data_IF_724324807175
#
_entry.id   IF_724324807175
#
_cell.length_a   1.000
_cell.length_b   1.000
_cell.length_c   1.000
_cell.angle_alpha   90.00
_cell.angle_beta   90.00
_cell.angle_gamma   90.00
#
_symmetry.space_group_name_H-M   'P 1'
#
loop_
_entity.id
_entity.type
_entity.pdbx_description
1 polymer ?
#
# COMPACT_ATOMS: atom_id res chain seq x y z
N UNK A 1 17.60 0.31 -16.71
CA UNK A 1 18.38 -0.30 -15.18
C UNK A 1 18.12 0.68 -14.34
N UNK A 2 18.02 -0.32 -13.53
CA UNK A 2 17.54 0.83 -12.50
C UNK A 2 17.07 0.04 -11.27
N UNK A 3 17.44 0.30 -9.67
CA UNK A 3 17.28 -0.73 -8.69
C UNK A 3 18.52 0.12 -7.61
N UNK A 4 17.46 -0.74 -6.50
CA UNK A 4 18.11 -0.46 -5.60
C UNK A 4 19.73 -0.10 -5.04
N UNK A 5 20.54 0.53 -4.90
CA UNK A 5 22.18 -0.43 -4.41
C UNK A 5 21.58 0.70 -2.71
N UNK A 6 22.69 -0.09 -1.87
CA UNK A 6 22.86 0.62 -0.94
C UNK A 6 24.35 0.58 -0.43
N UNK A 7 25.45 0.76 -0.54
CA UNK A 7 26.85 1.26 -0.28
C UNK A 7 27.43 2.55 0.25
N UNK A 8 26.95 3.10 1.44
CA UNK A 8 27.25 3.64 2.63
C UNK A 8 28.29 2.98 3.34
N UNK A 9 29.31 3.51 3.67
CA UNK A 9 30.35 3.44 4.87
C UNK A 9 29.89 3.35 6.33
N UNK A 10 30.09 2.29 7.54
CA UNK A 10 29.83 2.23 8.37
C UNK A 10 29.71 3.10 9.30
N UNK A 11 29.03 4.16 9.99
CA UNK A 11 28.78 5.34 10.66
C UNK A 11 28.54 6.29 10.03
N UNK A 12 27.89 6.03 8.83
CA UNK A 12 26.84 6.46 7.91
C UNK A 12 25.33 6.81 8.20
N UNK A 13 24.91 5.76 9.21
CA UNK A 13 23.19 5.20 9.41
C UNK A 13 22.96 4.24 8.62
N UNK A 14 22.10 3.50 8.91
CA UNK A 14 21.28 2.81 8.31
C UNK A 14 20.02 2.67 7.10
N UNK A 15 20.26 2.36 5.83
CA UNK A 15 18.98 2.79 5.26
C UNK A 15 17.67 1.70 6.37
N UNK A 16 16.48 2.68 5.93
CA UNK A 16 15.30 1.75 6.57
C UNK A 16 14.36 2.17 5.33
N UNK A 17 13.36 0.92 5.48
CA UNK A 17 12.17 0.93 4.60
C UNK A 17 11.01 0.21 5.27
N UNK A 18 10.22 1.37 5.63
CA UNK A 18 9.12 1.25 6.22
C UNK A 18 7.81 1.24 5.35
N UNK A 19 6.90 0.26 5.91
CA UNK A 19 5.58 0.38 4.95
C UNK A 19 5.59 0.42 3.53
N UNK A 20 6.55 0.01 2.51
CA UNK A 20 7.29 0.56 1.17
C UNK A 20 6.49 -0.97 0.32
N UNK A 21 6.79 -1.05 -1.10
CA UNK A 21 6.80 -2.16 -1.83
C UNK A 21 8.38 -1.63 -3.08
N UNK A 22 8.81 -2.81 -2.82
CA UNK A 22 9.94 -2.23 -3.59
C UNK A 22 9.62 -4.05 -4.84
N UNK A 23 9.48 -3.68 -6.02
CA UNK A 23 9.03 -4.79 -7.24
C UNK A 23 9.54 -4.19 -8.44
N UNK A 24 10.08 -4.87 -8.86
CA UNK A 24 10.36 -5.48 -10.83
C UNK A 24 11.44 -4.20 -10.74
N UNK A 25 12.47 -4.40 -9.99
CA UNK A 25 13.85 -3.74 -9.48
C UNK A 25 14.67 -4.35 -9.74
N UNK A 26 15.83 -3.89 -10.61
CA UNK A 26 16.65 -4.69 -11.15
C UNK A 26 18.26 -4.21 -11.17
N UNK A 27 18.81 -4.62 -10.05
CA UNK A 27 19.90 -3.96 -9.83
C UNK A 27 21.10 -4.73 -11.06
N UNK A 28 22.08 -4.04 -11.55
CA UNK A 28 22.88 -4.46 -12.53
C UNK A 28 24.64 -3.78 -12.65
N UNK A 29 25.59 -5.08 -12.29
CA UNK A 29 26.86 -4.39 -12.36
C UNK A 29 27.48 -3.36 -11.18
N UNK A 30 27.13 -3.89 -9.93
CA UNK A 30 27.57 -3.37 -8.88
C UNK A 30 28.57 -4.21 -8.39
N UNK A 31 29.41 -3.73 -7.65
CA UNK A 31 31.09 -4.40 -7.57
C UNK A 31 31.40 -5.72 -7.93
N UNK A 32 31.26 -5.60 -9.40
CA UNK A 32 31.31 -6.72 -10.54
C UNK A 32 30.39 -8.16 -10.18
N UNK A 33 29.17 -7.84 -9.50
CA UNK A 33 27.94 -8.89 -9.33
C UNK A 33 26.98 -8.10 -10.03
N UNK A 34 26.42 -9.25 -10.84
CA UNK A 34 25.14 -9.31 -11.93
C UNK A 34 24.36 -9.91 -11.00
N UNK A 35 23.65 -9.45 -10.36
CA UNK A 35 22.27 -9.96 -9.56
C UNK A 35 21.08 -10.37 -10.00
N UNK A 36 20.91 -9.08 -10.96
CA UNK A 36 19.15 -8.84 -11.54
C UNK A 36 18.75 -8.59 -10.08
N UNK A 37 19.04 -8.23 -9.15
CA UNK A 37 18.11 -7.84 -8.05
C UNK A 37 17.38 -6.94 -7.76
N UNK A 38 16.31 -6.91 -6.73
CA UNK A 38 15.36 -5.61 -6.43
C UNK A 38 16.54 -4.67 -5.24
N UNK A 39 17.31 -4.90 -4.89
CA UNK A 39 17.66 -4.67 -3.16
C UNK A 39 19.30 -5.07 -3.63
N UNK A 40 20.76 -4.32 -3.65
CA UNK A 40 21.62 -4.70 -3.63
C UNK A 40 22.35 -3.98 -2.29
N UNK A 41 22.78 -5.01 -1.13
CA UNK A 41 23.57 -3.76 0.24
C UNK A 41 25.04 -4.46 0.17
N UNK A 42 26.08 -3.17 -0.22
CA UNK A 42 27.48 -4.00 0.09
C UNK A 42 27.82 -4.56 1.46
N UNK A 43 29.01 -4.87 1.45
CA UNK A 43 28.98 -5.82 2.99
C UNK A 43 30.05 -4.35 3.51
N UNK A 44 30.28 -3.26 3.31
CA UNK A 44 30.53 -2.17 4.32
C UNK A 44 29.88 -1.61 4.68
N UNK A 45 28.30 -1.55 4.45
CA UNK A 45 27.18 -1.03 5.20
C UNK A 45 26.37 -1.16 6.07
N UNK A 46 26.15 -0.44 7.05
CA UNK A 46 25.25 -0.87 7.99
C UNK A 46 23.97 -1.66 7.90
N UNK A 47 23.62 -2.55 8.96
CA UNK A 47 22.40 -3.35 8.53
C UNK A 47 21.29 -2.55 8.19
N UNK A 48 20.43 -2.86 6.87
CA UNK A 48 18.90 -2.20 6.37
C UNK A 48 18.26 -2.64 7.84
N UNK A 49 16.99 -1.99 7.95
CA UNK A 49 16.01 -1.95 8.65
C UNK A 49 14.74 -1.96 7.68
N UNK A 50 13.50 -3.11 7.85
CA UNK A 50 12.70 -3.65 7.09
C UNK A 50 11.60 -3.92 8.13
N UNK A 51 10.74 -3.03 7.80
CA UNK A 51 9.44 -3.31 8.16
C UNK A 51 8.06 -2.89 7.61
N UNK A 52 7.35 -4.30 7.84
CA UNK A 52 5.87 -4.04 6.68
C UNK A 52 5.80 -3.50 5.57
N UNK A 53 7.19 -4.09 4.96
CA UNK A 53 8.04 -4.15 3.71
C UNK A 53 8.21 -5.35 2.17
N UNK A 54 7.25 -5.31 1.22
CA UNK A 54 7.34 -6.46 0.18
C UNK A 54 8.37 -5.99 -0.57
N UNK A 55 8.77 -7.13 -1.12
CA UNK A 55 10.18 -7.54 -2.30
C UNK A 55 9.81 -7.91 -2.87
N UNK A 56 9.34 -8.25 -4.14
CA UNK A 56 9.18 -8.95 -4.84
C UNK A 56 9.49 -8.73 -6.67
N UNK A 57 9.35 -9.59 -7.41
CA UNK A 57 9.28 -9.48 -9.11
C UNK A 57 10.66 -9.17 -9.32
N UNK A 58 11.88 -9.55 -8.99
CA UNK A 58 13.11 -10.25 -9.38
C UNK A 58 12.88 -11.42 -10.60
N UNK A 59 13.10 -10.94 -11.67
CA UNK A 59 12.85 -12.11 -12.24
C UNK A 59 14.10 -11.90 -13.40
N UNK A 60 15.05 -12.68 -14.26
CA UNK A 60 15.59 -13.93 -12.92
C UNK A 60 16.88 -14.07 -11.88
N UNK A 61 16.69 -12.68 -11.36
CA UNK A 61 17.70 -12.52 -10.44
C UNK A 61 16.98 -12.80 -8.90
N UNK A 62 17.53 -12.98 -8.19
CA UNK A 62 17.43 -12.74 -6.19
C UNK A 62 16.54 -11.69 -6.38
N UNK A 63 15.70 -11.42 -4.81
CA UNK A 63 15.18 -10.25 -4.46
C UNK A 63 16.30 -9.49 -3.57
N UNK A 64 17.09 -10.22 -3.02
CA UNK A 64 18.40 -9.41 -2.38
C UNK A 64 19.68 -10.06 -2.61
N UNK A 65 20.27 -8.91 -2.71
CA UNK A 65 22.27 -9.51 -2.77
C UNK A 65 22.54 -8.79 -1.22
N UNK A 66 22.57 -9.66 -0.68
CA UNK A 66 23.01 -8.94 1.01
C UNK A 66 24.42 -9.02 1.49
N UNK A 67 25.20 -8.33 1.72
CA UNK A 67 26.52 -8.41 2.01
C UNK A 67 26.95 -7.76 3.90
N UNK A 68 25.54 -7.44 3.79
CA UNK A 68 25.42 -7.43 5.59
C UNK A 68 23.99 -8.01 5.72
N UNK A 69 23.67 -9.16 6.87
CA UNK A 69 22.22 -8.94 7.35
C UNK A 69 21.36 -8.47 7.95
N UNK A 70 20.13 -8.30 7.27
CA UNK A 70 19.42 -7.33 7.94
C UNK A 70 19.09 -7.21 9.13
N UNK A 71 18.07 -5.66 9.77
CA UNK A 71 17.41 -5.94 10.36
C UNK A 71 15.93 -6.20 10.35
N UNK A 72 15.24 -7.09 10.68
CA UNK A 72 14.02 -6.99 10.78
C UNK A 72 13.22 -6.42 11.73
N UNK A 73 12.44 -5.57 11.55
CA UNK A 73 11.42 -4.90 12.70
C UNK A 73 10.22 -5.37 12.49
N UNK A 74 9.68 -6.70 11.54
CA UNK A 74 9.09 -7.33 11.02
C UNK A 74 7.79 -7.19 10.23
N UNK A 75 6.73 -8.23 9.90
CA UNK A 75 5.90 -8.34 8.94
C UNK A 75 6.21 -7.96 7.70
N UNK A 76 7.95 -8.20 7.39
CA UNK A 76 7.68 -8.49 5.74
C UNK A 76 7.39 -9.39 4.51
N UNK A 77 7.33 -9.23 3.85
CA UNK A 77 6.64 -10.24 2.54
C UNK A 77 8.02 -10.14 1.42
N UNK A 78 8.50 -11.22 1.44
CA UNK A 78 9.56 -11.56 0.18
C UNK A 78 9.25 -12.85 -0.56
N UNK A 79 9.44 -12.54 -1.90
CA UNK A 79 8.42 -14.19 -2.98
C UNK A 79 9.96 -14.82 -2.86
N UNK A 80 10.96 -14.81 -2.27
CA UNK A 80 12.25 -15.97 -2.32
C UNK A 80 12.82 -15.64 -0.47
N UNK A 81 13.69 -16.21 -0.39
CA UNK A 81 14.67 -16.09 0.65
C UNK A 81 15.66 -15.62 0.59
N UNK A 82 16.46 -14.81 -0.62
CA UNK A 82 17.28 -14.06 -0.57
C UNK A 82 17.65 -12.62 0.67
N UNK A 83 16.69 -12.13 1.16
CA UNK A 83 16.63 -11.34 2.09
C UNK A 83 17.11 -11.83 3.30
N UNK A 84 16.72 -13.21 3.62
CA UNK A 84 17.37 -13.48 5.24
C UNK A 84 16.50 -13.00 6.57
N UNK A 85 15.10 -12.00 6.15
CA UNK A 85 14.32 -11.62 6.86
C UNK A 85 13.81 -12.74 7.44
N UNK A 86 13.95 -12.38 8.97
CA UNK A 86 12.56 -13.98 9.78
C UNK A 86 12.42 -13.28 11.49
N UNK A 87 12.25 -12.08 11.30
CA UNK A 87 11.37 -10.73 12.61
C UNK A 87 10.00 -11.79 12.90
N UNK A 88 9.39 -10.92 13.60
CA UNK A 88 7.83 -11.43 13.91
C UNK A 88 7.08 -11.18 12.87
N UNK A 89 6.41 -11.89 12.06
CA UNK A 89 5.49 -11.59 10.58
C UNK A 89 6.17 -12.07 9.95
N UNK A 90 7.59 -12.23 9.18
CA UNK A 90 8.50 -12.19 8.21
C UNK A 90 7.87 -13.52 7.92
N UNK A 91 7.57 -13.40 6.35
CA UNK A 91 7.23 -14.46 5.42
C UNK A 91 8.41 -14.78 4.01
N UNK A 92 9.02 -15.05 4.38
CA UNK A 92 10.20 -15.39 3.26
C UNK A 92 9.29 -16.37 1.95
N UNK A 93 9.65 -16.95 0.84
CA UNK A 93 8.72 -17.34 0.04
C UNK A 93 7.64 -16.96 -0.18
N UNK A 94 6.90 -15.69 0.07
CA UNK A 94 5.45 -15.51 0.21
C UNK A 94 5.05 -15.34 -0.90
N UNK A 95 3.59 -16.18 -0.98
CA UNK A 95 2.65 -16.01 -2.03
C UNK A 95 2.34 -14.33 -2.55
N UNK A 96 3.36 -13.38 -3.10
CA UNK A 96 2.73 -12.11 -3.50
C UNK A 96 1.81 -11.83 -4.36
N UNK A 97 0.72 -11.34 -4.63
CA UNK A 97 0.33 -11.36 -5.73
C UNK A 97 -0.54 -9.53 -5.77
N UNK A 98 0.51 -9.19 -6.76
CA UNK A 98 -0.06 -7.78 -6.75
C UNK A 98 -0.36 -7.04 -8.02
N UNK A 99 -1.39 -6.15 -8.29
CA UNK A 99 -1.87 -5.60 -9.41
C UNK A 99 -0.71 -4.94 -10.38
N UNK A 100 -0.79 -4.51 -11.19
CA UNK A 100 0.27 -3.86 -12.36
C UNK A 100 0.33 -2.25 -11.66
N UNK A 101 1.57 -1.16 -11.91
CA UNK A 101 1.87 -0.33 -11.39
C UNK A 101 0.66 0.49 -11.99
N UNK A 102 -0.19 1.16 -11.23
CA UNK A 102 -1.50 1.82 -11.64
C UNK A 102 -2.02 3.07 -10.80
N UNK A 103 -2.52 4.18 -11.35
CA UNK A 103 -2.82 5.33 -10.57
C UNK A 103 -4.33 4.73 -9.57
N UNK A 104 -3.71 4.27 -8.48
CA UNK A 104 -4.63 3.50 -7.06
C UNK A 104 -5.32 4.86 -5.93
N UNK A 105 -4.92 6.77 -6.57
CA UNK A 105 -5.73 7.20 -5.87
C UNK A 105 -4.77 8.09 -5.15
N UNK A 106 -3.50 8.21 -5.30
CA UNK A 106 -2.35 9.01 -4.43
C UNK A 106 -1.50 9.72 -5.30
N UNK A 107 -0.62 10.90 -4.65
CA UNK A 107 0.33 11.10 -5.13
C UNK A 107 1.33 10.78 -6.43
N UNK A 108 1.72 9.15 -6.51
CA UNK A 108 2.29 8.85 -6.86
C UNK A 108 1.45 7.34 -7.37
N UNK A 109 1.67 6.82 -8.74
CA UNK A 109 1.19 5.25 -9.00
C UNK A 109 1.72 4.37 -8.01
N UNK A 110 1.08 3.08 -7.81
CA UNK A 110 1.39 2.03 -6.85
C UNK A 110 0.87 0.79 -7.09
N UNK A 111 1.42 -0.34 -6.45
CA UNK A 111 0.75 -1.81 -6.83
C UNK A 111 0.02 -1.79 -6.12
N UNK A 112 -1.26 -2.42 -6.28
CA UNK A 112 -2.51 -2.76 -5.28
C UNK A 112 -2.23 -4.35 -4.98
N UNK A 113 -2.10 -4.70 -3.69
CA UNK A 113 -2.19 -6.19 -3.34
C UNK A 113 -3.79 -6.84 -4.57
N UNK A 114 -3.87 -7.98 -4.83
CA UNK A 114 -5.14 -8.14 -4.79
C UNK A 114 -5.73 -9.62 -4.20
N UNK A 115 -6.94 -9.89 -3.69
CA UNK A 115 -7.45 -10.49 -3.00
C UNK A 115 -7.00 -12.10 -3.38
N UNK A 116 -6.57 -12.09 -1.92
CA UNK A 116 -5.80 -13.84 -1.92
C UNK A 116 -4.13 -13.54 -1.64
N UNK A 117 -3.42 -12.67 -2.14
CA UNK A 117 -1.97 -12.19 -1.75
C UNK A 117 -2.01 -12.19 -0.20
N UNK A 118 -0.77 -13.20 -0.21
CA UNK A 118 0.18 -13.14 1.68
C UNK A 118 0.31 -12.01 2.41
N UNK A 119 -0.13 -10.49 1.30
CA UNK A 119 0.19 -9.26 1.99
C UNK A 119 -1.07 -8.96 2.48
N UNK A 120 -2.20 -9.31 2.07
CA UNK A 120 -3.81 -8.48 2.61
C UNK A 120 -3.85 -9.34 3.89
N UNK A 121 -4.05 -7.90 4.78
CA UNK A 121 -4.64 -8.30 6.11
C UNK A 121 -3.74 -9.12 7.04
N UNK A 122 -2.30 -9.14 6.65
CA UNK A 122 -0.75 -9.70 7.22
C UNK A 122 -0.28 -9.27 8.44
N UNK A 123 -1.12 -7.94 8.95
CA UNK A 123 -0.37 -7.20 9.63
C UNK A 123 -1.25 -7.07 11.26
N UNK A 124 -1.56 -7.39 12.35
CA UNK A 124 -2.44 -7.54 12.96
C UNK A 124 -2.78 -5.80 13.23
N UNK A 125 -3.55 -5.31 13.30
CA UNK A 125 -4.25 -4.31 13.07
C UNK A 125 -3.78 -3.16 14.76
N UNK A 126 -3.17 -3.66 15.50
CA UNK A 126 -2.41 -2.98 17.10
C UNK A 126 -0.96 -2.82 16.57
N UNK A 127 -0.76 -4.00 15.34
CA UNK A 127 1.13 -3.73 15.11
C UNK A 127 1.03 -2.96 13.81
N UNK A 128 -0.19 -2.26 13.16
CA UNK A 128 -0.11 -0.96 12.10
C UNK A 128 1.17 -0.03 12.49
N UNK A 129 1.79 -0.20 12.04
CA UNK A 129 3.63 0.85 12.03
C UNK A 129 2.71 1.95 11.97
N UNK A 130 2.45 1.90 10.61
CA UNK A 130 1.65 3.63 9.60
C UNK A 130 0.39 3.84 10.29
N UNK A 131 0.41 4.83 9.96
CA UNK A 131 -1.49 5.19 10.41
C UNK A 131 -2.04 5.81 9.36
N UNK A 132 -1.22 6.04 8.29
CA UNK A 132 -1.66 6.23 6.85
C UNK A 132 -0.66 5.44 5.81
N UNK A 133 -1.21 5.09 4.25
CA UNK A 133 -0.58 4.72 3.21
C UNK A 133 -0.40 5.42 2.34
N UNK A 134 0.62 5.22 1.38
CA UNK A 134 1.06 6.26 0.18
C UNK A 134 0.19 7.10 -0.09
N UNK A 135 -1.42 6.64 -0.46
CA UNK A 135 -2.43 7.26 -0.41
C UNK A 135 -2.84 8.75 0.47
N UNK A 136 -2.44 8.47 1.41
CA UNK A 136 -2.38 9.41 2.50
C UNK A 136 -3.96 8.74 3.05
N UNK A 137 -4.36 7.49 3.21
CA UNK A 137 -5.81 6.86 3.58
C UNK A 137 -5.30 6.35 5.00
N UNK A 138 -6.47 6.42 5.83
CA UNK A 138 -5.89 5.26 6.79
C UNK A 138 -5.71 4.05 7.24
N UNK A 139 -4.80 3.35 7.85
CA UNK A 139 -4.41 2.24 8.26
C UNK A 139 -5.01 2.02 9.43
N UNK A 140 -5.64 -0.14 9.30
CA UNK A 140 -5.78 -0.63 8.28
C UNK A 140 -7.41 -0.03 7.60
N UNK A 141 -7.34 -1.01 6.29
CA UNK A 141 -9.06 -0.93 5.82
C UNK A 141 -9.53 -1.99 6.04
N UNK A 142 -9.09 -2.46 6.40
CA UNK A 142 -9.42 -4.47 6.96
C UNK A 142 -9.79 -4.41 8.32
N UNK A 143 -9.97 -5.60 8.73
CA UNK A 143 -9.59 -5.97 9.99
C UNK A 143 -8.02 -6.00 10.50
N UNK A 144 -7.01 -5.62 9.55
CA UNK A 144 -5.53 -5.99 9.92
C UNK A 144 -4.89 -4.97 8.54
N UNK A 145 -3.89 -4.76 8.71
CA UNK A 145 -2.87 -4.27 7.97
C UNK A 145 -2.81 -5.21 6.49
N UNK A 146 -2.33 -4.35 5.78
CA UNK A 146 -1.29 -4.94 4.48
C UNK A 146 -0.47 -4.81 4.90
N UNK A 147 0.33 -5.54 4.18
CA UNK A 147 2.11 -5.22 4.32
C UNK A 147 2.17 -4.49 2.84
N UNK A 148 3.39 -3.51 2.46
CA UNK A 148 3.50 -2.67 1.98
C UNK A 148 3.17 -1.45 1.89
N UNK A 149 2.98 -0.80 0.84
CA UNK A 149 3.03 0.83 0.42
C UNK A 149 1.73 1.38 0.29
N UNK A 150 0.56 0.39 0.08
CA UNK A 150 -0.86 0.68 -0.05
C UNK A 150 -1.65 0.01 0.71
N UNK A 151 -2.74 -0.39 1.52
CA UNK A 151 -3.91 -1.47 1.35
C UNK A 151 -4.92 -1.39 0.61
N UNK A 152 -5.09 -2.90 0.16
CA UNK A 152 -6.09 -3.39 -0.26
C UNK A 152 -7.51 -2.57 0.16
N UNK A 153 -8.27 -2.37 -0.96
CA UNK A 153 -9.67 -2.17 -0.86
C UNK A 153 -10.93 -2.69 -0.65
N UNK A 154 -11.08 -3.53 0.14
CA UNK A 154 -12.06 -4.21 0.16
C UNK A 154 -12.98 -4.40 -0.62
N UNK A 155 -13.27 -4.81 -2.10
CA UNK A 155 -14.59 -4.77 -2.96
C UNK A 155 -16.21 -5.49 -2.21
N UNK A 156 -15.71 -6.37 -1.17
CA UNK A 156 -16.92 -6.54 -0.42
C UNK A 156 -16.29 -5.69 1.07
N UNK A 157 -17.54 -4.39 0.74
CA UNK A 157 -17.52 -3.60 2.29
C UNK A 157 -17.73 -4.28 3.47
N UNK A 158 -17.02 -4.75 4.44
CA UNK A 158 -17.23 -5.00 5.92
C UNK A 158 -18.18 -3.53 6.38
N UNK A 159 -19.23 -3.95 7.27
CA UNK A 159 -20.07 -2.84 7.67
C UNK A 159 -19.35 -1.85 8.00
N UNK A 160 -19.51 -0.37 7.25
CA UNK A 160 -19.08 0.62 7.15
C UNK A 160 -18.53 1.35 8.61
N UNK A 161 -17.36 1.91 8.82
CA UNK A 161 -16.86 2.64 9.85
C UNK A 161 -18.42 4.05 9.64
N UNK A 162 -18.75 3.65 10.70
CA UNK A 162 -19.76 4.35 11.09
C UNK A 162 -19.60 5.94 11.63
N UNK A 163 -18.04 5.57 12.46
CA UNK A 163 -17.73 6.74 13.18
C UNK A 163 -16.45 7.72 12.78
N UNK A 164 -15.98 7.05 10.97
CA UNK A 164 -14.66 7.79 10.91
C UNK A 164 -14.81 8.25 9.50
N UNK A 165 -14.19 8.80 8.64
CA UNK A 165 -14.17 8.69 7.66
C UNK A 165 -13.10 7.86 6.40
N UNK A 166 -13.68 6.89 5.09
CA UNK A 166 -13.36 6.05 4.94
C UNK A 166 -12.95 6.33 3.40
N UNK A 167 -12.35 5.91 2.69
CA UNK A 167 -12.03 5.83 0.94
C UNK A 167 -12.59 5.17 0.62
N UNK A 168 -13.76 5.25 -0.68
CA UNK A 168 -13.83 3.88 -1.68
C UNK A 168 -13.55 4.30 -2.96
N UNK A 169 -12.12 3.89 -3.06
CA UNK A 169 -11.76 4.90 -4.51
C UNK A 169 -10.90 5.51 -4.26
N UNK A 170 -11.33 6.91 -4.89
CA UNK A 170 -11.29 8.22 -4.61
C UNK A 170 -11.82 8.68 -4.50
N UNK A 171 -12.95 8.72 -3.74
CA UNK A 171 -13.74 9.02 -2.86
C UNK A 171 -13.79 9.18 -1.82
N UNK A 172 -13.19 9.83 -1.13
CA UNK A 172 -13.22 10.41 0.18
C UNK A 172 -15.39 10.38 1.10
N UNK A 173 -15.32 9.11 1.64
CA UNK A 173 -16.76 9.05 2.07
C UNK A 173 -16.48 9.70 3.49
N UNK A 174 -17.22 10.86 4.23
CA UNK A 174 -17.61 11.26 5.96
C UNK A 174 -19.00 10.53 6.04
N UNK A 175 -19.10 9.99 7.41
CA UNK A 175 -19.72 9.34 8.41
C UNK A 175 -20.81 10.51 8.09
N UNK A 176 -22.10 10.60 7.82
CA UNK A 176 -22.98 12.05 7.71
C UNK A 176 -23.40 11.05 9.75
N UNK A 177 -23.34 11.84 10.82
CA UNK A 177 -24.28 11.65 11.66
C UNK A 177 -25.09 12.32 11.94
N UNK A 178 -26.40 11.57 11.43
CA UNK A 178 -28.03 12.19 11.38
C UNK A 178 -27.93 12.78 12.78
N UNK A 179 -28.79 13.56 13.22
CA UNK A 179 -29.43 13.19 14.44
C UNK A 179 -30.07 12.26 14.35
N UNK A 180 -30.18 11.75 15.88
CA UNK A 180 -31.52 10.73 15.92
C UNK A 180 -32.48 11.40 16.11
N UNK A 181 -33.59 11.83 15.11
CA UNK A 181 -34.78 11.92 14.98
C UNK A 181 -35.44 11.58 15.77
N UNK A 182 -35.88 11.92 16.68
CA UNK A 182 -37.05 10.75 17.76
C UNK A 182 -38.33 10.32 16.91
N UNK A 183 -38.54 10.45 15.67
CA UNK A 183 -39.45 10.52 14.73
C UNK A 183 -38.86 9.54 13.63
N UNK A 184 -39.43 8.40 13.32
CA UNK A 184 -39.01 8.09 11.97
C UNK A 184 -38.87 8.94 10.91
N UNK A 185 -37.62 9.59 10.45
CA UNK A 185 -38.31 10.66 9.21
C UNK A 185 -38.26 10.10 8.20
N UNK A 186 -38.99 10.27 7.24
CA UNK A 186 -40.31 9.75 6.35
C UNK A 186 -38.91 9.72 5.13
N UNK A 187 -37.90 9.25 5.06
CA UNK A 187 -36.88 9.46 4.17
C UNK A 187 -36.33 8.23 3.73
N UNK A 188 -37.09 7.98 2.44
CA UNK A 188 -36.50 7.11 1.52
C UNK A 188 -35.19 7.51 0.73
N UNK A 189 -34.13 7.68 1.29
CA UNK A 189 -32.51 7.40 0.32
C UNK A 189 -32.84 6.62 -0.53
N UNK A 190 -33.40 7.03 -1.40
CA UNK A 190 -33.20 6.47 -3.12
C UNK A 190 -31.96 6.97 -4.28
N UNK A 191 -31.70 7.90 -3.51
CA UNK A 191 -30.42 8.73 -4.37
C UNK A 191 -29.40 8.91 -3.40
N UNK A 192 -27.89 8.60 -3.33
CA UNK A 192 -26.76 8.87 -3.35
C UNK A 192 -26.10 10.39 -4.12
N UNK A 193 -26.89 12.04 -3.26
CA UNK A 193 -25.99 13.18 -4.11
C UNK A 193 -24.79 13.42 -4.12
N UNK A 194 -23.73 12.91 -4.78
CA UNK A 194 -22.59 13.76 -5.01
C UNK A 194 -22.50 15.35 -4.99
N UNK A 195 -22.13 16.03 -4.14
CA UNK A 195 -22.29 17.42 -4.26
C UNK A 195 -21.50 18.03 -4.95
N UNK A 196 -19.82 17.06 -5.31
CA UNK A 196 -18.48 17.41 -5.87
C UNK A 196 -18.02 16.04 -6.51
N UNK A 197 -18.72 15.77 -7.69
CA UNK A 197 -17.63 14.71 -8.86
C UNK A 197 -17.35 15.40 -9.47
N UNK A 198 -15.19 15.49 -8.98
CA UNK A 198 -14.34 15.70 -9.72
C UNK A 198 -14.41 14.76 -11.00
N UNK A 199 -14.93 15.08 -11.83
CA UNK A 199 -15.21 14.36 -13.43
C UNK A 199 -13.77 14.33 -13.80
N UNK A 200 -13.73 13.17 -14.91
CA UNK A 200 -12.97 12.33 -15.85
C UNK A 200 -13.37 10.90 -15.85
N UNK A 201 -14.53 10.98 -16.68
CA UNK A 201 -14.19 10.46 -18.61
C UNK A 201 -13.44 8.64 -18.82
N UNK A 202 -14.08 7.95 -19.22
CA UNK A 202 -13.94 7.02 -19.64
C UNK A 202 -14.10 6.51 -21.32
N UNK A 203 -14.32 7.37 -21.90
CA UNK A 203 -15.03 7.68 -23.35
C UNK A 203 -16.36 6.94 -23.70
N UNK A 204 -16.95 6.14 -22.54
CA UNK A 204 -18.32 5.94 -23.01
C UNK A 204 -19.33 6.46 -22.15
N UNK A 205 -19.32 7.37 -21.48
CA UNK A 205 -19.97 8.34 -21.46
C UNK A 205 -21.16 8.60 -20.21
N UNK A 206 -20.93 9.54 -19.41
CA UNK A 206 -22.12 10.53 -18.07
C UNK A 206 -22.81 11.22 -19.19
N UNK A 207 -24.27 10.87 -18.55
CA UNK A 207 -25.01 12.10 -19.59
C UNK A 207 -25.49 12.95 -18.19
N UNK A 208 -25.22 14.15 -18.17
CA UNK A 208 -25.33 14.90 -17.03
C UNK A 208 -26.60 15.96 -17.58
N UNK A 209 -27.65 15.85 -16.62
CA UNK A 209 -29.21 16.61 -16.70
C UNK A 209 -28.47 18.30 -16.68
N UNK A 210 -28.72 18.86 -17.74
CA UNK A 210 -28.37 20.18 -17.53
C UNK A 210 -29.48 21.13 -16.82
N UNK A 211 -28.95 22.25 -15.80
CA UNK A 211 -29.81 23.34 -15.91
C UNK A 211 -30.63 23.83 -14.75
N UNK A 212 -30.57 23.32 -13.00
CA UNK A 212 -31.06 24.33 -11.95
C UNK A 212 -29.88 23.80 -11.13
N UNK A 213 -30.00 25.60 -10.52
CA UNK A 213 -29.49 26.42 -9.97
C UNK A 213 -30.39 26.60 -8.76
N UNK A 214 -30.18 25.90 -7.52
CA UNK A 214 -30.66 26.27 -5.95
C UNK A 214 -29.81 27.14 -5.25
N UNK A 215 -30.41 28.15 -4.36
CA UNK A 215 -28.80 28.65 -3.70
C UNK A 215 -29.64 28.61 -1.94
N UNK A 216 -28.43 28.54 -1.21
CA UNK A 216 -28.56 28.47 0.15
C UNK A 216 -29.05 29.73 0.59
N UNK A 217 -30.60 28.88 1.37
CA UNK A 217 -30.75 30.18 2.64
C UNK A 217 -30.94 29.27 3.44
#
# INVERSE_FOLDING_TARGET
TGGITYATPTGAGAASFATTTIYGNVVVNVDNVSSNANLYVSGQSEPPQFQNTIIAGSAPGDNCVMGVNPTSLGYNQISDASCALAGTGDVPNAAIALAPLADNGGPTQSHLAVVGSSTVDAIPAANCAAAIDQRALPRPQGPNCDTGAVEEVPTTQPPLPVSQPYYLGKLLVRPINLPIFAIKPNIAATQLEITQGIQEADGLGVTLVAGKRTFVR
#
